data_IF_333209121543
#
_entry.id   IF_333209121543
#
_cell.length_a   1.000
_cell.length_b   1.000
_cell.length_c   1.000
_cell.angle_alpha   90.00
_cell.angle_beta   90.00
_cell.angle_gamma   90.00
#
_symmetry.space_group_name_H-M   'P 1'
#
loop_
_entity.id
_entity.type
_entity.pdbx_description
1 polymer ?
#
# COMPACT_ATOMS: atom_id res chain seq x y z
N UNK A 1 34.03 18.47 -20.24
CA UNK A 1 34.55 17.40 -21.51
C UNK A 1 33.59 16.14 -21.03
N UNK A 2 32.87 15.70 -22.16
CA UNK A 2 31.52 14.89 -22.37
C UNK A 2 31.70 13.33 -22.41
N UNK A 3 31.14 11.91 -21.86
CA UNK A 3 31.61 10.77 -22.28
C UNK A 3 30.47 10.63 -22.25
N UNK A 4 29.31 10.48 -23.22
CA UNK A 4 28.05 9.49 -23.20
C UNK A 4 28.29 8.35 -23.48
N UNK A 5 27.39 7.56 -22.86
CA UNK A 5 27.02 6.45 -23.60
C UNK A 5 27.37 5.33 -23.60
N UNK A 6 27.00 4.43 -22.97
CA UNK A 6 27.17 2.58 -24.00
C UNK A 6 27.69 1.97 -22.36
N UNK A 7 27.34 1.73 -21.74
CA UNK A 7 27.33 0.04 -20.68
C UNK A 7 25.99 -0.02 -20.12
N UNK A 8 24.42 -0.58 -20.66
CA UNK A 8 23.32 -1.21 -20.01
C UNK A 8 24.08 -2.13 -19.97
N UNK A 9 25.00 -3.10 -18.85
CA UNK A 9 25.24 -4.70 -18.70
C UNK A 9 23.96 -5.06 -18.87
N UNK A 10 23.08 -5.74 -20.53
CA UNK A 10 22.24 -6.89 -20.01
C UNK A 10 22.78 -7.85 -19.30
N UNK A 11 22.47 -7.83 -18.33
CA UNK A 11 22.14 -8.94 -16.93
C UNK A 11 21.17 -9.17 -16.50
N UNK A 12 19.85 -8.94 -17.00
CA UNK A 12 18.62 -9.18 -16.38
C UNK A 12 18.66 -10.39 -15.59
N UNK A 13 19.29 -10.62 -14.69
CA UNK A 13 19.63 -12.00 -13.55
C UNK A 13 18.02 -11.56 -12.72
N UNK A 14 17.81 -13.01 -11.56
CA UNK A 14 16.72 -12.83 -10.70
C UNK A 14 17.41 -12.00 -9.64
N UNK A 15 18.94 -11.88 -9.43
CA UNK A 15 19.39 -10.86 -8.78
C UNK A 15 18.91 -9.66 -8.79
N UNK A 16 19.55 -9.17 -10.01
CA UNK A 16 19.25 -7.82 -10.11
C UNK A 16 17.85 -6.90 -9.86
N UNK A 17 16.94 -7.93 -11.38
CA UNK A 17 15.44 -7.98 -9.88
C UNK A 17 15.01 -7.97 -8.66
N UNK A 18 15.40 -8.66 -8.28
CA UNK A 18 15.37 -8.57 -6.59
C UNK A 18 15.78 -7.97 -5.54
N UNK A 19 17.63 -7.51 -6.40
CA UNK A 19 17.84 -6.47 -5.95
C UNK A 19 17.31 -4.91 -5.87
N UNK A 20 16.59 -4.74 -6.97
CA UNK A 20 16.07 -3.25 -7.30
C UNK A 20 14.39 -3.21 -6.56
N UNK A 21 13.94 -4.74 -6.49
CA UNK A 21 12.84 -4.41 -5.86
C UNK A 21 13.25 -4.15 -4.25
N UNK A 22 14.54 -5.00 -3.54
CA UNK A 22 14.38 -4.34 -2.61
C UNK A 22 14.96 -3.00 -2.23
N UNK A 23 15.64 -2.39 -3.06
CA UNK A 23 15.99 -1.28 -3.40
C UNK A 23 14.42 -0.26 -2.73
N UNK A 24 13.50 -0.32 -4.16
CA UNK A 24 12.36 0.14 -3.91
C UNK A 24 11.48 -0.02 -2.95
N UNK A 25 11.52 -1.41 -2.22
CA UNK A 25 10.61 -1.39 -1.03
C UNK A 25 11.32 -1.23 0.15
N UNK A 26 12.35 -0.75 0.23
CA UNK A 26 13.41 -0.80 1.12
C UNK A 26 12.61 1.09 2.33
N UNK A 27 12.32 0.98 3.48
CA UNK A 27 11.26 2.12 3.87
C UNK A 27 12.33 3.50 3.84
N UNK A 28 13.26 3.57 2.85
CA UNK A 28 13.67 4.82 3.30
C UNK A 28 13.92 5.29 1.43
N UNK A 29 13.41 4.71 0.77
CA UNK A 29 13.37 4.28 -0.72
C UNK A 29 12.34 5.46 -0.74
N UNK A 30 12.65 6.35 -2.15
CA UNK A 30 12.59 7.49 -2.69
C UNK A 30 10.82 7.37 -2.77
N UNK A 31 10.84 6.12 -3.04
CA UNK A 31 9.00 5.20 -3.59
C UNK A 31 8.15 5.31 -2.48
N UNK A 32 9.17 4.73 -1.70
CA UNK A 32 8.48 4.37 -0.21
C UNK A 32 7.63 6.02 0.62
N UNK A 33 8.88 6.81 0.66
CA UNK A 33 8.27 8.16 0.71
C UNK A 33 7.09 8.61 0.47
N UNK A 34 7.27 9.09 -1.27
CA UNK A 34 6.46 9.17 -1.87
C UNK A 34 4.88 8.52 -1.60
N UNK A 35 4.77 7.20 -1.51
CA UNK A 35 3.73 6.36 -1.27
C UNK A 35 3.28 7.28 0.19
N UNK A 36 3.68 7.34 1.41
CA UNK A 36 3.54 7.69 2.47
C UNK A 36 2.60 9.22 2.72
N UNK A 37 3.52 10.50 1.44
CA UNK A 37 3.11 11.68 0.83
C UNK A 37 1.81 11.24 0.28
N UNK A 38 1.35 10.22 -0.52
CA UNK A 38 0.20 10.04 -1.33
C UNK A 38 -0.85 9.81 -0.14
N UNK A 39 -0.65 9.11 0.61
CA UNK A 39 -1.41 8.43 2.12
C UNK A 39 -1.78 9.42 2.43
N UNK A 40 -0.67 10.01 3.26
CA UNK A 40 -1.25 11.52 4.39
C UNK A 40 -1.95 12.47 3.22
N UNK A 41 -2.17 12.59 2.24
CA UNK A 41 -3.59 13.29 1.34
C UNK A 41 -4.75 12.68 1.27
N UNK A 42 -5.04 11.53 2.20
CA UNK A 42 -6.29 10.82 2.45
C UNK A 42 -6.84 11.15 3.41
N UNK A 43 -8.19 10.71 4.28
CA UNK A 43 -8.75 10.94 5.54
C UNK A 43 -7.88 9.47 5.93
N UNK A 44 -7.65 9.10 6.94
CA UNK A 44 -7.04 8.08 7.93
C UNK A 44 -8.01 6.90 7.78
N UNK A 45 -9.06 7.20 7.81
CA UNK A 45 -10.34 6.19 7.57
C UNK A 45 -10.21 5.51 6.64
N UNK A 46 -10.19 6.48 5.42
CA UNK A 46 -10.45 5.60 4.32
C UNK A 46 -8.86 5.21 3.71
N UNK A 47 -7.93 5.36 4.10
CA UNK A 47 -6.40 5.30 3.55
C UNK A 47 -6.44 3.67 4.61
N UNK A 48 -6.64 3.93 5.80
CA UNK A 48 -6.43 2.20 6.54
C UNK A 48 -7.60 1.34 5.84
N UNK A 49 -8.87 2.01 5.30
CA UNK A 49 -9.85 0.82 4.67
C UNK A 49 -9.02 0.38 3.44
N UNK A 50 -8.40 1.32 2.51
CA UNK A 50 -7.70 0.96 1.18
C UNK A 50 -6.54 -0.16 1.49
N UNK A 51 -5.57 0.19 2.49
CA UNK A 51 -4.87 -0.62 3.00
C UNK A 51 -4.81 -2.44 3.92
N UNK A 52 -6.11 -2.31 4.25
CA UNK A 52 -6.44 -3.74 4.94
C UNK A 52 -6.96 -4.42 3.62
N UNK A 53 -7.94 -3.98 2.39
CA UNK A 53 -8.40 -4.44 1.40
C UNK A 53 -7.01 -4.81 0.39
N UNK A 54 -6.66 -3.87 0.13
CA UNK A 54 -4.81 -4.19 -0.48
C UNK A 54 -4.13 -5.24 -0.30
N UNK A 55 -4.42 -5.56 1.07
CA UNK A 55 -3.03 -6.38 2.10
C UNK A 55 -3.84 -7.45 2.10
N UNK A 56 -5.21 -7.65 1.96
CA UNK A 56 -5.97 -8.78 1.70
C UNK A 56 -5.66 -10.06 1.03
N UNK A 57 -5.33 -11.33 1.53
CA UNK A 57 -4.78 -12.73 1.21
C UNK A 57 -6.56 -13.74 1.50
N UNK A 58 -6.93 -14.08 0.07
CA UNK A 58 -7.41 -14.88 0.15
C UNK A 58 -7.37 -16.23 0.73
N UNK A 59 -7.89 -16.77 1.80
CA UNK A 59 -7.77 -18.13 2.56
C UNK A 59 -7.04 -19.38 1.68
N UNK A 60 -7.86 -19.42 0.67
CA UNK A 60 -7.07 -20.47 -0.47
C UNK A 60 -5.88 -20.27 -0.79
N UNK A 61 -4.79 -19.78 -0.43
CA UNK A 61 -3.53 -19.86 -0.72
C UNK A 61 -2.32 -20.37 0.15
N UNK A 62 -2.06 -21.48 -0.07
CA UNK A 62 -0.93 -22.09 0.66
C UNK A 62 -0.16 -20.85 1.47
N UNK A 63 0.08 -20.80 3.13
CA UNK A 63 0.78 -20.50 4.00
C UNK A 63 -0.23 -19.94 5.64
N UNK A 64 0.47 -19.28 6.20
CA UNK A 64 0.31 -18.95 7.16
C UNK A 64 0.21 -17.19 7.23
N UNK A 65 -0.90 -16.39 7.15
CA UNK A 65 -0.31 -14.87 7.45
C UNK A 65 -1.75 -14.26 7.85
N UNK A 66 -1.31 -13.30 9.17
CA UNK A 66 -2.91 -12.31 9.48
C UNK A 66 -3.67 -11.95 8.60
N UNK A 67 -2.84 -12.04 6.89
CA UNK A 67 -4.10 -11.34 6.00
C UNK A 67 -4.59 -12.50 5.42
N UNK A 68 -4.75 -13.52 5.65
CA UNK A 68 -5.20 -14.97 5.15
C UNK A 68 -6.39 -14.37 5.74
N UNK A 69 -7.51 -13.10 5.29
CA UNK A 69 -9.06 -13.31 5.67
C UNK A 69 -10.06 -13.28 4.74
N UNK A 70 -10.88 -13.51 5.56
CA UNK A 70 -12.44 -13.38 4.54
C UNK A 70 -12.57 -12.27 4.23
N UNK A 71 -13.63 -11.52 4.07
CA UNK A 71 -13.62 -10.06 3.85
C UNK A 71 -14.70 -9.96 5.08
N UNK A 72 -15.58 -10.83 5.60
CA UNK A 72 -16.26 -10.58 7.00
C UNK A 72 -14.93 -10.74 8.07
N UNK A 73 -13.93 -11.40 7.75
CA UNK A 73 -12.71 -11.14 8.84
C UNK A 73 -12.26 -10.30 9.04
N UNK A 74 -11.97 -9.30 8.11
CA UNK A 74 -11.38 -7.88 7.74
C UNK A 74 -12.19 -7.21 8.79
N UNK A 75 -13.29 -7.71 8.90
CA UNK A 75 -14.15 -6.45 10.00
C UNK A 75 -13.90 -6.84 11.33
N UNK A 76 -14.59 -8.01 11.82
CA UNK A 76 -13.94 -9.08 12.98
C UNK A 76 -12.64 -8.82 14.05
N UNK A 77 -11.55 -9.06 12.90
CA UNK A 77 -10.27 -8.67 13.58
C UNK A 77 -9.33 -7.34 12.94
N UNK A 78 -10.33 -6.59 12.32
CA UNK A 78 -9.65 -4.75 11.93
C UNK A 78 -8.58 -4.32 13.07
N UNK A 79 -8.78 -4.70 14.44
CA UNK A 79 -8.22 -3.72 15.17
C UNK A 79 -6.76 -4.76 15.11
N UNK A 80 -6.56 -6.02 15.17
CA UNK A 80 -5.47 -6.85 14.81
C UNK A 80 -4.47 -5.82 13.34
N UNK A 81 -5.12 -6.15 12.67
CA UNK A 81 -5.13 -5.59 11.34
C UNK A 81 -4.30 -4.04 11.21
N UNK A 82 -5.35 -3.26 11.66
CA UNK A 82 -4.67 -1.74 12.03
C UNK A 82 -3.70 -1.73 12.68
N UNK A 83 -3.24 -2.22 13.33
CA UNK A 83 -2.01 -2.37 14.28
C UNK A 83 -0.83 -3.22 13.63
N UNK A 84 -1.09 -4.03 12.78
CA UNK A 84 -0.13 -4.44 11.86
C UNK A 84 0.49 -3.45 11.18
N UNK A 85 -0.74 -2.28 10.68
CA UNK A 85 -0.53 -1.40 9.75
C UNK A 85 0.16 -0.33 10.58
N UNK A 86 0.19 0.00 11.36
CA UNK A 86 0.74 0.88 12.48
C UNK A 86 -0.86 2.15 12.32
N UNK A 87 -1.91 1.57 11.80
CA UNK A 87 -3.06 2.61 11.95
C UNK A 87 -4.51 2.35 12.87
N UNK A 88 -3.51 1.73 14.25
CA UNK A 88 -4.29 1.65 15.47
C UNK A 88 -5.30 2.83 16.05
N UNK A 89 -4.27 3.68 16.02
CA UNK A 89 -4.89 5.15 16.48
C UNK A 89 -5.82 6.27 15.96
N UNK A 90 -6.62 7.03 16.20
CA UNK A 90 -7.89 7.69 15.38
C UNK A 90 -8.55 7.14 14.11
N UNK A 91 -8.35 5.89 13.74
CA UNK A 91 -9.44 5.34 13.09
C UNK A 91 -10.72 4.31 13.65
N UNK A 92 -11.91 5.29 13.80
CA UNK A 92 -12.96 4.58 13.85
C UNK A 92 -12.90 3.22 13.43
N UNK A 93 -13.32 3.02 13.93
CA UNK A 93 -13.70 0.62 12.93
C UNK A 93 -15.28 0.96 12.43
N UNK A 94 -14.69 0.17 11.34
CA UNK A 94 -16.06 -0.41 10.16
C UNK A 94 -17.21 -1.24 11.13
N UNK A 95 -18.24 -1.01 10.29
CA UNK A 95 -18.99 -1.34 11.15
C UNK A 95 -19.56 -2.32 10.18
N UNK A 96 -19.31 -2.42 9.15
CA UNK A 96 -19.32 -3.93 8.00
C UNK A 96 -18.64 -3.92 7.09
N UNK A 97 -18.56 -5.20 6.09
CA UNK A 97 -18.13 -5.01 5.33
C UNK A 97 -18.39 -3.71 4.34
N UNK A 98 -19.38 -3.59 3.62
CA UNK A 98 -20.05 -2.74 2.91
C UNK A 98 -19.16 -1.64 3.26
N UNK A 99 -19.45 -0.86 4.48
CA UNK A 99 -18.99 0.25 4.72
C UNK A 99 -17.00 0.57 4.74
N UNK A 100 -16.66 -0.94 5.03
CA UNK A 100 -15.12 -0.83 4.78
C UNK A 100 -14.69 -0.52 3.48
N UNK A 101 -15.32 -1.48 2.45
CA UNK A 101 -15.39 -1.38 0.95
C UNK A 101 -15.60 -0.07 0.59
N UNK A 102 -17.05 0.47 0.78
CA UNK A 102 -16.81 2.10 -0.02
C UNK A 102 -16.14 3.05 0.45
N UNK A 103 -15.60 2.78 1.83
CA UNK A 103 -14.34 3.98 2.22
C UNK A 103 -13.23 3.67 1.70
N UNK A 104 -12.46 2.62 1.49
CA UNK A 104 -11.35 2.11 0.56
C UNK A 104 -11.58 2.66 -0.75
N UNK A 105 -12.99 2.34 -1.64
CA UNK A 105 -13.02 3.04 -3.37
C UNK A 105 -12.86 4.45 -3.13
N UNK A 106 -13.09 5.15 -1.76
CA UNK A 106 -13.28 6.81 -1.90
C UNK A 106 -12.02 6.63 -1.83
N UNK A 107 -11.11 6.27 -0.55
CA UNK A 107 -9.93 6.72 -0.59
C UNK A 107 -8.96 6.06 -2.19
N UNK A 108 -9.18 4.97 -2.69
CA UNK A 108 -8.54 4.89 -3.99
C UNK A 108 -8.87 6.10 -5.18
N UNK A 109 -10.02 6.37 -5.03
CA UNK A 109 -11.05 7.41 -6.28
C UNK A 109 -9.70 9.04 -5.78
N UNK A 110 -9.47 9.33 -4.64
CA UNK A 110 -9.42 10.40 -3.89
C UNK A 110 -7.75 10.27 -4.54
N UNK A 111 -7.32 9.52 -3.98
CA UNK A 111 -5.50 9.02 -4.67
C UNK A 111 -5.36 8.85 -6.15
N UNK A 112 -6.31 8.46 -6.89
CA UNK A 112 -6.17 8.83 -8.36
C UNK A 112 -6.31 10.01 -8.80
N UNK A 113 -7.58 11.02 -8.10
CA UNK A 113 -7.37 12.56 -8.75
C UNK A 113 -6.08 13.23 -7.93
N UNK A 114 -5.89 13.14 -6.80
CA UNK A 114 -3.76 13.26 -6.36
C UNK A 114 -3.00 13.13 -7.57
N UNK A 115 -3.04 12.25 -8.06
CA UNK A 115 -2.17 11.82 -9.48
C UNK A 115 -1.97 12.17 -10.48
N UNK A 116 -3.61 12.45 -10.86
CA UNK A 116 -3.91 12.88 -12.34
C UNK A 116 -3.68 14.66 -11.84
N UNK A 117 -3.86 14.96 -11.00
CA UNK A 117 -3.79 16.59 -11.13
C UNK A 117 -2.09 16.86 -10.97
N UNK A 118 -1.20 16.29 -10.82
CA UNK A 118 0.44 16.11 -10.54
C UNK A 118 1.11 16.67 -9.29
N UNK A 119 -0.70 17.60 -8.54
CA UNK A 119 0.28 17.89 -7.03
C UNK A 119 0.61 16.54 -6.03
N UNK A 120 1.36 16.40 -6.38
CA UNK A 120 2.51 15.54 -4.98
C UNK A 120 3.18 16.80 -4.25
N UNK A 121 2.32 17.70 -3.36
CA UNK A 121 3.36 18.82 -2.65
C UNK A 121 4.30 17.88 -2.09
N UNK A 122 5.71 18.38 -2.56
CA UNK A 122 6.82 18.07 -1.82
C UNK A 122 7.42 18.48 -0.82
#
# INVERSE_FOLDING_TARGET
>A
MTALAGEVPGGGGRSDQAMLAALRYHPQSQWHKACGVLLDQLPKRQAAAMLIQAARIRPEKIGHSIWMVTARQMVERQEVLLRALGLNEGVRHFESVEVLQVAGKRGRKRLWQVLAVGEVRQ
#
